data_IF_827062826775
#
_entry.id   IF_827062826775
#
_cell.length_a   1.000
_cell.length_b   1.000
_cell.length_c   1.000
_cell.angle_alpha   90.00
_cell.angle_beta   90.00
_cell.angle_gamma   90.00
#
_symmetry.space_group_name_H-M   'P 1'
#
loop_
_entity.id
_entity.type
_entity.pdbx_description
1 polymer ?
#
# COMPACT_ATOMS: atom_id res chain seq x y z
N UNK A 1 -0.37 14.45 -0.85
CA UNK A 1 -0.94 14.51 0.06
C UNK A 1 -1.62 13.33 0.52
N UNK A 2 -2.58 13.19 1.62
CA UNK A 2 -2.65 11.77 2.18
C UNK A 2 -3.73 12.32 3.37
N UNK A 3 -4.16 11.09 3.97
CA UNK A 3 -5.17 11.51 4.34
C UNK A 3 -4.82 11.59 6.50
N UNK A 4 -3.80 11.51 6.82
CA UNK A 4 -2.76 12.12 7.81
C UNK A 4 -3.28 11.63 8.84
N UNK A 5 -3.48 9.91 8.80
CA UNK A 5 -4.01 9.54 9.60
C UNK A 5 -2.93 8.76 10.25
N UNK A 6 -3.39 7.53 11.58
CA UNK A 6 -2.13 6.80 12.50
C UNK A 6 -2.76 5.61 12.24
N UNK A 7 -1.74 4.85 12.89
CA UNK A 7 -1.77 3.39 11.94
C UNK A 7 -2.93 2.73 12.73
N UNK A 8 -3.28 3.01 14.03
CA UNK A 8 -4.60 2.35 14.71
C UNK A 8 -6.36 2.78 13.69
N UNK A 9 -5.97 3.94 13.62
CA UNK A 9 -7.12 4.03 12.27
C UNK A 9 -6.98 3.96 10.94
N UNK A 10 -5.71 3.31 10.31
CA UNK A 10 -5.55 2.35 9.11
C UNK A 10 -6.10 1.34 9.31
N UNK A 11 -5.42 0.64 10.47
CA UNK A 11 -6.41 -0.21 11.07
C UNK A 11 -8.02 -0.89 11.38
N UNK A 12 -8.50 0.17 11.89
CA UNK A 12 -9.83 0.44 12.10
C UNK A 12 -10.39 0.36 10.65
N UNK A 13 -10.00 1.13 9.57
CA UNK A 13 -10.32 1.29 8.17
C UNK A 13 -10.20 0.30 7.27
N UNK A 14 -9.55 -0.71 7.73
CA UNK A 14 -9.17 -2.13 6.81
C UNK A 14 -10.06 -2.81 7.11
N UNK A 15 -10.16 -3.17 8.64
CA UNK A 15 -11.49 -4.03 9.12
C UNK A 15 -12.73 -3.54 8.47
N UNK A 16 -13.24 -2.43 8.73
CA UNK A 16 -13.93 -2.38 8.17
C UNK A 16 -14.57 -2.06 7.26
N UNK A 17 -13.75 -1.92 6.20
CA UNK A 17 -13.57 -2.45 4.45
C UNK A 17 -13.82 -4.07 4.27
N UNK A 18 -12.56 -4.86 5.27
CA UNK A 18 -12.62 -6.23 5.34
C UNK A 18 -14.08 -6.88 5.75
N UNK A 19 -14.85 -6.47 6.66
CA UNK A 19 -15.94 -7.19 6.73
C UNK A 19 -17.26 -6.48 5.45
N UNK A 20 -17.19 -5.95 5.02
CA UNK A 20 -17.99 -6.07 3.30
C UNK A 20 -17.52 -6.91 2.56
N UNK A 21 -16.33 -6.65 2.72
CA UNK A 21 -14.96 -8.13 1.47
C UNK A 21 -14.22 -7.65 1.75
N UNK A 22 -13.29 -8.76 1.90
CA UNK A 22 -12.12 -9.34 2.00
C UNK A 22 -11.16 -9.39 0.79
N UNK A 23 -11.89 -9.65 -0.32
CA UNK A 23 -11.62 -9.04 -1.31
C UNK A 23 -10.77 -7.39 -1.61
N UNK A 24 -11.88 -6.69 -1.30
CA UNK A 24 -11.27 -5.09 -1.25
C UNK A 24 -10.57 -4.95 0.19
N UNK A 25 -10.97 -5.38 0.86
CA UNK A 25 -9.68 -5.26 2.06
C UNK A 25 -8.26 -5.89 1.82
N UNK A 26 -8.10 -6.97 0.87
CA UNK A 26 -6.85 -7.02 0.77
C UNK A 26 -5.94 -5.90 -0.50
N UNK A 27 -7.39 -5.72 -1.50
CA UNK A 27 -6.67 -4.74 -2.45
C UNK A 27 -5.95 -3.03 -1.83
N UNK A 28 -6.77 -2.65 -0.64
CA UNK A 28 -6.35 -1.56 0.24
C UNK A 28 -5.54 -2.35 1.01
N UNK A 29 -4.66 -3.11 1.66
CA UNK A 29 -3.85 -3.73 2.23
C UNK A 29 -2.69 -3.65 1.16
N UNK A 30 -2.84 -3.74 0.21
CA UNK A 30 -1.73 -4.09 -0.83
C UNK A 30 -1.12 -2.81 -1.32
N UNK A 31 -2.14 -1.89 -1.59
CA UNK A 31 -2.02 -0.73 -2.40
C UNK A 31 -1.91 0.24 -0.81
N UNK A 32 -1.85 0.63 -0.11
CA UNK A 32 -1.45 1.38 0.80
C UNK A 32 0.13 1.00 1.52
N UNK A 33 -0.17 -0.45 2.62
CA UNK A 33 0.63 -0.69 3.31
C UNK A 33 1.68 -1.63 2.36
N UNK A 34 2.01 -1.69 1.17
CA UNK A 34 2.87 -2.33 0.53
C UNK A 34 3.91 -1.02 -0.58
N UNK A 35 2.24 -1.03 -1.39
CA UNK A 35 2.74 -0.04 -2.45
C UNK A 35 3.34 1.47 -1.93
N UNK A 36 2.35 2.30 -1.16
CA UNK A 36 1.90 3.13 -0.59
C UNK A 36 3.54 3.42 0.10
N UNK A 37 3.56 2.48 0.95
CA UNK A 37 4.48 2.98 1.95
C UNK A 37 6.12 2.53 1.86
N UNK A 38 6.31 1.57 0.41
CA UNK A 38 7.25 1.76 0.21
C UNK A 38 8.16 2.45 -0.09
N UNK A 39 6.88 3.71 -1.20
CA UNK A 39 7.79 4.90 -1.17
C UNK A 39 7.80 5.67 -0.12
N UNK A 40 6.70 5.69 0.51
CA UNK A 40 6.67 6.59 1.75
C UNK A 40 8.16 6.34 2.95
N UNK A 41 8.82 5.26 3.39
CA UNK A 41 9.81 5.11 4.15
C UNK A 41 10.95 5.20 3.14
N UNK A 42 10.84 4.72 2.30
CA UNK A 42 12.56 4.55 1.11
C UNK A 42 12.03 5.48 -0.21
N UNK A 43 11.17 5.96 -0.32
CA UNK A 43 11.71 7.17 -1.37
C UNK A 43 12.05 8.48 -1.27
N UNK A 44 12.92 9.13 -2.21
CA UNK A 44 13.28 10.56 -2.22
C UNK A 44 11.76 11.06 -2.30
N UNK A 45 12.21 12.65 -1.95
CA UNK A 45 11.04 13.74 -2.22
C UNK A 45 10.88 13.67 -3.43
N UNK A 46 11.59 13.32 -4.48
CA UNK A 46 11.36 13.28 -6.01
C UNK A 46 10.27 12.81 -6.26
N UNK A 47 10.32 11.14 -5.79
CA UNK A 47 9.73 10.18 -5.93
C UNK A 47 8.46 10.07 -5.46
N UNK A 48 8.65 10.88 -4.20
CA UNK A 48 7.29 10.94 -3.13
C UNK A 48 6.29 12.06 -3.76
N UNK A 49 6.70 13.42 -4.21
CA UNK A 49 5.79 13.98 -4.89
C UNK A 49 5.23 13.21 -6.34
N UNK A 50 6.17 12.63 -7.09
CA UNK A 50 5.52 12.56 -8.11
C UNK A 50 4.87 10.91 -8.06
N UNK A 51 5.09 10.32 -7.46
CA UNK A 51 4.46 8.70 -7.58
C UNK A 51 3.17 9.03 -6.18
N UNK A 52 3.90 8.89 -4.67
CA UNK A 52 3.07 8.69 -3.60
C UNK A 52 1.72 9.79 -3.45
N UNK A 53 1.73 11.00 -4.15
CA UNK A 53 0.54 11.60 -4.42
C UNK A 53 -0.43 10.88 -5.04
N UNK A 54 -0.28 10.56 -6.22
CA UNK A 54 -1.41 9.54 -6.84
C UNK A 54 -1.31 8.59 -6.30
N UNK A 55 -1.41 7.71 -5.83
CA UNK A 55 -1.26 6.82 -4.82
C UNK A 55 -2.35 7.25 -3.70
N UNK A 56 -2.24 8.31 -2.77
CA UNK A 56 -2.74 8.33 -2.20
C UNK A 56 -4.58 9.19 -2.01
N UNK A 57 -4.48 9.75 -3.23
CA UNK A 57 -5.80 10.13 -4.04
C UNK A 57 -6.14 9.14 -4.62
N UNK A 58 -5.86 8.30 -5.23
CA UNK A 58 -6.46 6.85 -5.59
C UNK A 58 -6.92 7.17 -6.88
N UNK A 59 -5.89 8.00 -8.09
CA UNK A 59 -5.69 8.70 -9.12
C UNK A 59 -5.37 6.88 -9.74
N UNK A 60 -4.34 6.72 -9.18
CA UNK A 60 -3.48 5.24 -9.54
C UNK A 60 -3.45 4.66 -8.08
N UNK A 61 -3.55 2.92 -8.21
CA UNK A 61 -3.50 1.58 -8.00
C UNK A 61 -1.87 1.31 -7.67
N UNK A 62 -1.59 1.17 -6.87
CA UNK A 62 -0.27 0.57 -6.61
C UNK A 62 -0.36 -0.81 -5.99
N UNK A 63 0.63 -1.33 -6.84
CA UNK A 63 1.19 -3.01 -6.26
C UNK A 63 2.37 -3.27 -6.17
N UNK A 64 2.63 -4.60 -5.20
CA UNK A 64 3.68 -4.61 -4.44
C UNK A 64 4.36 -6.29 -5.75
N UNK A 65 5.24 -6.05 -6.44
CA UNK A 65 5.70 -6.87 -7.02
C UNK A 65 7.13 -7.46 -6.61
N UNK A 66 6.62 -8.29 -5.54
CA UNK A 66 8.13 -9.31 -4.60
C UNK A 66 8.36 -10.70 -5.21
N UNK A 67 6.60 -11.59 -5.19
CA UNK A 67 7.09 -13.01 -5.79
C UNK A 67 6.91 -13.51 -6.98
N UNK A 68 8.27 -14.08 -6.96
CA UNK A 68 8.70 -14.48 -8.65
C UNK A 68 8.28 -16.76 -8.92
N UNK A 69 8.04 -16.99 -9.95
CA UNK A 69 7.29 -18.65 -10.09
C UNK A 69 8.32 -19.10 -9.04
N UNK A 70 9.89 -19.08 -8.86
CA UNK A 70 10.71 -19.82 -8.31
C UNK A 70 11.18 -19.35 -6.97
N UNK A 71 10.29 -18.35 -6.72
CA UNK A 71 11.09 -17.35 -4.72
C UNK A 71 9.34 -17.23 -4.64
N UNK A 72 8.99 -17.26 -3.45
CA UNK A 72 8.08 -17.16 -2.69
C UNK A 72 8.17 -16.66 -0.97
N UNK A 73 7.93 -17.77 -0.30
CA UNK A 73 8.47 -17.43 0.84
C UNK A 73 10.16 -17.72 1.06
N UNK A 74 10.73 -17.61 0.04
CA UNK A 74 12.51 -17.96 0.04
C UNK A 74 12.99 -16.60 -0.66
N UNK A 75 12.25 -15.62 -0.51
CA UNK A 75 13.25 -14.44 -1.78
C UNK A 75 14.06 -13.96 -0.40
N UNK A 76 15.55 -14.11 -1.24
CA UNK A 76 16.74 -13.24 -0.50
C UNK A 76 16.27 -12.00 -0.05
N UNK A 77 16.94 -11.80 1.06
CA UNK A 77 16.82 -10.61 2.03
C UNK A 77 17.96 -9.31 1.70
#
# INVERSE_FOLDING_TARGET
EGAGLDYHSYAIGLEEISRGSGGLGTVVAAHTSLAGNMLYEFGDETQKEAYLTALNTGEEIGAFALSEAEAGSDVPA
#
